data_IF_433719804268
#
_entry.id   IF_433719804268
#
_cell.length_a   1.000
_cell.length_b   1.000
_cell.length_c   1.000
_cell.angle_alpha   90.00
_cell.angle_beta   90.00
_cell.angle_gamma   90.00
#
_symmetry.space_group_name_H-M   'P 1'
#
loop_
_entity.id
_entity.type
_entity.pdbx_description
1 polymer ?
2 polymer ?
3 non-polymer ?
4 non-polymer ?
5 water ?
#
# COMPACT_ATOMS: atom_id res chain seq x y z
N UNK A 10 -10.61 -26.88 -9.09
CA UNK A 10 -12.05 -27.07 -9.12
C UNK A 10 -12.82 -25.91 -8.43
N UNK A 11 -14.15 -25.95 -8.50
CA UNK A 11 -15.00 -24.92 -7.89
C UNK A 11 -15.15 -23.66 -8.71
N UNK A 12 -14.49 -23.59 -9.91
CA UNK A 12 -14.50 -22.47 -10.85
C UNK A 12 -13.93 -21.20 -10.21
N UNK A 13 -12.84 -21.35 -9.42
CA UNK A 13 -12.23 -20.24 -8.67
C UNK A 13 -13.25 -19.47 -7.83
N UNK A 14 -14.38 -20.10 -7.48
CA UNK A 14 -15.42 -19.48 -6.70
C UNK A 14 -15.62 -20.26 -5.43
N UNK A 15 -15.75 -19.56 -4.32
CA UNK A 15 -15.95 -20.20 -3.04
C UNK A 15 -17.37 -19.96 -2.58
N UNK A 16 -17.94 -20.95 -1.90
CA UNK A 16 -19.29 -20.87 -1.36
C UNK A 16 -19.14 -20.02 -0.10
N UNK A 17 -19.77 -18.83 -0.04
CA UNK A 17 -19.65 -17.98 1.16
C UNK A 17 -20.24 -18.58 2.43
N UNK A 18 -21.13 -19.59 2.29
CA UNK A 18 -21.73 -20.31 3.41
C UNK A 18 -20.67 -21.11 4.19
N UNK A 19 -19.56 -21.51 3.51
CA UNK A 19 -18.43 -22.24 4.09
C UNK A 19 -17.35 -21.28 4.68
N UNK A 20 -17.63 -19.97 4.77
CA UNK A 20 -16.69 -19.01 5.32
C UNK A 20 -17.14 -18.56 6.70
N UNK A 21 -16.29 -18.79 7.69
CA UNK A 21 -16.60 -18.38 9.06
C UNK A 21 -15.71 -17.19 9.42
N UNK A 22 -16.30 -16.06 9.79
CA UNK A 22 -15.52 -14.87 10.14
C UNK A 22 -15.09 -14.93 11.59
N UNK A 23 -13.80 -15.05 11.84
CA UNK A 23 -13.24 -15.18 13.17
C UNK A 23 -12.75 -13.88 13.78
N UNK A 24 -11.85 -13.14 13.12
CA UNK A 24 -11.36 -11.86 13.66
C UNK A 24 -11.10 -10.82 12.56
N UNK A 25 -11.17 -9.53 12.90
CA UNK A 25 -10.89 -8.47 11.92
C UNK A 25 -9.37 -8.29 11.78
N UNK A 26 -8.86 -8.08 10.56
CA UNK A 26 -7.43 -7.89 10.36
C UNK A 26 -7.01 -6.45 10.11
N UNK A 27 -7.94 -5.62 9.64
CA UNK A 27 -7.65 -4.22 9.36
C UNK A 27 -7.98 -3.76 7.95
N UNK A 28 -7.84 -2.45 7.72
CA UNK A 28 -8.13 -1.88 6.42
C UNK A 28 -6.90 -1.92 5.55
N UNK A 29 -7.06 -2.51 4.38
CA UNK A 29 -6.00 -2.55 3.38
C UNK A 29 -6.14 -1.42 2.37
N UNK A 30 -5.31 -1.45 1.32
CA UNK A 30 -5.34 -0.41 0.30
C UNK A 30 -6.62 -0.40 -0.50
N UNK A 31 -7.11 -1.61 -0.82
CA UNK A 31 -8.28 -1.75 -1.68
C UNK A 31 -9.44 -2.45 -0.98
N UNK A 32 -9.58 -2.24 0.33
CA UNK A 32 -10.67 -2.83 1.08
C UNK A 32 -10.34 -3.40 2.46
N UNK A 33 -11.37 -3.59 3.29
CA UNK A 33 -11.17 -4.15 4.64
C UNK A 33 -10.94 -5.69 4.60
N UNK A 34 -9.96 -6.21 5.39
CA UNK A 34 -9.61 -7.64 5.42
C UNK A 34 -10.01 -8.37 6.72
N UNK A 35 -10.66 -9.54 6.64
CA UNK A 35 -11.03 -10.33 7.82
C UNK A 35 -10.30 -11.72 7.85
N UNK A 36 -10.27 -12.38 9.00
CA UNK A 36 -9.62 -13.68 9.16
C UNK A 36 -10.69 -14.73 9.48
N UNK A 37 -10.51 -15.97 9.00
CA UNK A 37 -11.47 -17.01 9.28
C UNK A 37 -11.13 -18.40 8.81
N UNK A 38 -12.18 -19.23 8.64
CA UNK A 38 -12.03 -20.61 8.21
C UNK A 38 -12.88 -20.92 6.98
N UNK A 39 -12.27 -21.54 5.96
CA UNK A 39 -13.00 -21.94 4.76
C UNK A 39 -13.18 -23.45 4.91
N UNK A 40 -14.44 -23.89 4.96
CA UNK A 40 -14.85 -25.26 5.21
C UNK A 40 -14.44 -25.75 6.62
N UNK A 41 -14.31 -24.81 7.57
CA UNK A 41 -13.94 -25.05 8.95
C UNK A 41 -12.58 -25.68 9.20
N UNK A 42 -11.72 -25.75 8.18
CA UNK A 42 -10.42 -26.40 8.32
C UNK A 42 -9.26 -25.53 7.80
N UNK A 43 -9.52 -24.70 6.79
CA UNK A 43 -8.47 -23.91 6.18
C UNK A 43 -8.43 -22.44 6.64
N UNK A 44 -7.24 -21.97 7.08
CA UNK A 44 -7.02 -20.59 7.56
C UNK A 44 -6.96 -19.65 6.40
N UNK A 45 -7.92 -18.74 6.30
CA UNK A 45 -7.96 -17.81 5.17
C UNK A 45 -8.09 -16.32 5.58
N UNK A 46 -7.79 -15.42 4.63
CA UNK A 46 -7.93 -13.99 4.77
C UNK A 46 -8.93 -13.57 3.71
N UNK A 47 -10.06 -13.00 4.11
CA UNK A 47 -11.10 -12.58 3.19
C UNK A 47 -11.03 -11.09 2.99
N UNK A 48 -10.72 -10.64 1.76
CA UNK A 48 -10.66 -9.21 1.50
C UNK A 48 -11.98 -8.75 0.91
N UNK A 49 -12.74 -7.92 1.64
CA UNK A 49 -14.00 -7.37 1.12
C UNK A 49 -13.66 -6.17 0.23
N UNK A 50 -13.74 -6.31 -1.10
CA UNK A 50 -13.38 -5.21 -2.01
C UNK A 50 -14.39 -4.06 -2.07
N UNK A 51 -13.92 -2.89 -1.59
CA UNK A 51 -14.57 -1.58 -1.45
C UNK A 51 -15.49 -1.16 -2.60
N UNK A 52 -16.75 -0.84 -2.24
CA UNK A 52 -17.80 -0.41 -3.17
C UNK A 52 -17.56 1.00 -3.75
N UNK A 53 -17.85 1.17 -5.04
CA UNK A 53 -17.72 2.46 -5.69
C UNK A 53 -16.42 2.68 -6.44
N UNK A 54 -15.32 2.17 -5.89
CA UNK A 54 -14.00 2.29 -6.52
C UNK A 54 -13.86 1.30 -7.68
N UNK A 55 -14.44 0.10 -7.52
CA UNK A 55 -14.35 -0.95 -8.53
C UNK A 55 -15.56 -1.05 -9.45
N UNK A 56 -15.29 -1.32 -10.75
CA UNK A 56 -16.33 -1.49 -11.77
C UNK A 56 -17.10 -2.80 -11.55
N UNK A 57 -16.41 -3.85 -11.02
CA UNK A 57 -16.93 -5.19 -10.73
C UNK A 57 -17.09 -6.03 -12.00
N UNK A 58 -17.59 -5.41 -13.08
CA UNK A 58 -17.76 -6.05 -14.39
C UNK A 58 -16.38 -6.28 -15.01
N UNK A 59 -15.50 -5.26 -14.91
CA UNK A 59 -14.12 -5.29 -15.40
C UNK A 59 -13.28 -6.33 -14.63
N UNK A 60 -13.51 -6.42 -13.30
CA UNK A 60 -12.80 -7.38 -12.47
C UNK A 60 -13.29 -8.81 -12.67
N UNK A 61 -14.62 -9.05 -12.61
CA UNK A 61 -15.21 -10.39 -12.74
C UNK A 61 -14.66 -11.20 -13.91
N UNK A 62 -14.50 -10.54 -15.07
CA UNK A 62 -13.97 -11.23 -16.25
C UNK A 62 -12.45 -11.45 -16.20
N UNK A 63 -11.67 -10.37 -16.02
CA UNK A 63 -10.21 -10.40 -16.03
C UNK A 63 -9.54 -11.08 -14.82
N UNK A 64 -10.27 -11.35 -13.72
CA UNK A 64 -9.67 -11.99 -12.54
C UNK A 64 -9.13 -13.39 -12.82
N UNK A 65 -9.69 -14.09 -13.81
CA UNK A 65 -9.27 -15.46 -14.17
C UNK A 65 -7.79 -15.54 -14.51
N UNK A 66 -7.22 -14.45 -15.07
CA UNK A 66 -5.82 -14.42 -15.41
C UNK A 66 -4.98 -14.42 -14.14
N UNK A 67 -5.30 -13.50 -13.21
CA UNK A 67 -4.65 -13.31 -11.92
C UNK A 67 -4.65 -14.57 -11.03
N UNK A 68 -5.75 -15.33 -11.04
CA UNK A 68 -5.87 -16.55 -10.25
C UNK A 68 -4.96 -17.68 -10.74
N UNK A 69 -4.74 -17.73 -12.06
CA UNK A 69 -3.91 -18.79 -12.65
C UNK A 69 -2.42 -18.69 -12.36
N UNK A 70 -1.98 -17.59 -11.73
CA UNK A 70 -0.57 -17.42 -11.37
C UNK A 70 -0.28 -18.27 -10.14
N UNK A 71 0.82 -19.03 -10.19
CA UNK A 71 1.19 -19.88 -9.07
C UNK A 71 2.69 -19.76 -8.78
N UNK A 72 3.01 -19.21 -7.61
CA UNK A 72 4.40 -19.05 -7.20
C UNK A 72 4.53 -19.12 -5.69
N UNK A 73 5.69 -19.65 -5.23
CA UNK A 73 6.04 -19.82 -3.83
C UNK A 73 5.94 -18.49 -3.09
N UNK A 74 6.51 -17.41 -3.66
CA UNK A 74 6.56 -16.09 -3.05
C UNK A 74 5.44 -15.16 -3.47
N UNK A 75 4.28 -15.72 -3.85
CA UNK A 75 3.12 -14.94 -4.23
C UNK A 75 1.99 -15.40 -3.35
N UNK A 76 1.29 -14.49 -2.67
CA UNK A 76 0.19 -14.89 -1.78
C UNK A 76 -0.84 -15.79 -2.50
N UNK A 77 -0.99 -17.05 -2.06
CA UNK A 77 -1.89 -17.97 -2.74
C UNK A 77 -3.32 -17.52 -2.76
N UNK A 78 -3.84 -17.15 -3.94
CA UNK A 78 -5.24 -16.75 -4.10
C UNK A 78 -6.08 -18.02 -4.17
N UNK A 79 -7.02 -18.18 -3.24
CA UNK A 79 -7.83 -19.39 -3.20
C UNK A 79 -9.05 -19.31 -4.09
N UNK A 80 -9.74 -18.20 -4.05
CA UNK A 80 -10.92 -17.99 -4.86
C UNK A 80 -11.58 -16.66 -4.62
N UNK A 81 -12.65 -16.39 -5.35
CA UNK A 81 -13.36 -15.13 -5.25
C UNK A 81 -14.86 -15.39 -5.04
N UNK A 82 -15.54 -14.49 -4.31
CA UNK A 82 -16.97 -14.56 -4.12
C UNK A 82 -17.54 -13.39 -4.90
N UNK A 83 -17.73 -13.59 -6.20
CA UNK A 83 -18.25 -12.55 -7.10
C UNK A 83 -19.78 -12.44 -7.08
N UNK A 84 -20.47 -13.48 -6.58
CA UNK A 84 -21.93 -13.57 -6.51
C UNK A 84 -22.62 -12.48 -5.68
N UNK A 85 -21.85 -11.57 -5.02
CA UNK A 85 -22.46 -10.53 -4.18
C UNK A 85 -21.69 -9.17 -4.22
N UNK A 86 -22.16 -8.18 -3.43
CA UNK A 86 -21.50 -6.88 -3.26
C UNK A 86 -21.31 -6.71 -1.73
N UNK A 87 -20.06 -6.62 -1.24
CA UNK A 87 -18.80 -6.53 -2.00
C UNK A 87 -18.23 -7.90 -2.37
N UNK A 88 -17.41 -7.94 -3.44
CA UNK A 88 -16.75 -9.18 -3.81
C UNK A 88 -15.71 -9.53 -2.75
N UNK A 89 -15.46 -10.83 -2.53
CA UNK A 89 -14.51 -11.27 -1.50
C UNK A 89 -13.35 -12.00 -2.14
N UNK A 90 -12.10 -11.55 -1.97
CA UNK A 90 -10.95 -12.28 -2.51
C UNK A 90 -10.36 -13.13 -1.41
N UNK A 91 -10.69 -14.43 -1.37
CA UNK A 91 -10.20 -15.36 -0.35
C UNK A 91 -8.80 -15.81 -0.70
N UNK A 92 -7.83 -15.59 0.17
CA UNK A 92 -6.43 -15.96 -0.04
C UNK A 92 -5.88 -16.70 1.21
N UNK A 93 -4.60 -17.15 1.18
CA UNK A 93 -4.00 -17.77 2.35
C UNK A 93 -3.76 -16.71 3.44
N UNK A 94 -3.63 -17.13 4.71
CA UNK A 94 -3.42 -16.17 5.80
C UNK A 94 -1.93 -15.94 6.07
N UNK A 95 -1.51 -14.66 6.18
CA UNK A 95 -0.10 -14.32 6.42
C UNK A 95 0.14 -13.81 7.85
N UNK A 96 0.40 -14.75 8.77
CA UNK A 96 0.55 -14.58 10.20
C UNK A 96 1.31 -13.31 10.64
N UNK A 97 2.49 -13.04 10.06
CA UNK A 97 3.27 -11.87 10.47
C UNK A 97 2.78 -10.53 9.90
N UNK A 98 1.59 -10.48 9.32
CA UNK A 98 1.01 -9.25 8.79
C UNK A 98 1.79 -8.69 7.63
N UNK A 99 1.84 -7.36 7.48
CA UNK A 99 2.56 -6.75 6.36
C UNK A 99 4.03 -6.47 6.64
N UNK A 100 4.81 -6.32 5.58
CA UNK A 100 6.22 -6.05 5.68
C UNK A 100 6.51 -4.73 6.34
N UNK A 101 5.71 -3.70 6.04
CA UNK A 101 5.94 -2.37 6.57
C UNK A 101 5.96 -2.29 8.08
N UNK A 102 4.94 -2.83 8.76
CA UNK A 102 4.93 -2.87 10.22
C UNK A 102 5.95 -3.87 10.75
N UNK A 103 6.14 -4.97 10.08
CA UNK A 103 7.09 -6.02 10.47
C UNK A 103 8.55 -5.55 10.59
N UNK A 104 9.00 -4.70 9.68
CA UNK A 104 10.36 -4.17 9.75
C UNK A 104 10.38 -3.17 10.93
N UNK A 105 9.42 -2.26 10.96
CA UNK A 105 9.24 -1.28 12.00
C UNK A 105 9.20 -1.88 13.41
N UNK A 106 8.83 -3.16 13.55
CA UNK A 106 8.75 -3.79 14.86
C UNK A 106 10.00 -4.59 15.14
N UNK A 107 10.48 -5.35 14.13
CA UNK A 107 11.68 -6.19 14.17
C UNK A 107 11.47 -7.53 14.92
N UNK A 110 15.89 -7.10 16.32
CA UNK A 110 16.49 -6.52 15.12
C UNK A 110 17.10 -7.63 14.28
N UNK A 111 16.87 -7.57 12.97
CA UNK A 111 17.39 -8.59 12.05
C UNK A 111 18.91 -8.41 11.81
N UNK A 112 19.53 -9.40 11.20
CA UNK A 112 20.91 -9.30 10.73
C UNK A 112 20.78 -8.81 9.25
N UNK A 113 21.86 -8.26 8.65
CA UNK A 113 21.74 -7.74 7.27
C UNK A 113 21.56 -8.85 6.23
N UNK A 114 21.98 -10.09 6.53
CA UNK A 114 21.77 -11.22 5.61
C UNK A 114 20.26 -11.63 5.54
N UNK A 115 19.49 -11.26 6.59
CA UNK A 115 18.04 -11.45 6.73
C UNK A 115 17.33 -10.39 5.89
N UNK A 116 17.86 -9.14 5.90
CA UNK A 116 17.33 -8.03 5.12
C UNK A 116 17.48 -8.32 3.63
N UNK A 117 18.69 -8.77 3.17
CA UNK A 117 18.94 -9.13 1.79
C UNK A 117 18.06 -10.29 1.34
N UNK A 118 17.91 -11.31 2.19
CA UNK A 118 17.04 -12.46 1.97
C UNK A 118 15.58 -12.03 1.68
N UNK A 119 15.09 -10.99 2.36
CA UNK A 119 13.74 -10.49 2.12
C UNK A 119 13.62 -9.90 0.73
N UNK A 120 14.65 -9.18 0.29
CA UNK A 120 14.70 -8.61 -1.05
C UNK A 120 14.68 -9.73 -2.09
N UNK A 121 15.42 -10.81 -1.84
CA UNK A 121 15.52 -12.00 -2.68
C UNK A 121 14.17 -12.73 -2.84
N UNK A 122 13.32 -12.77 -1.79
CA UNK A 122 11.99 -13.41 -1.87
C UNK A 122 11.07 -12.59 -2.79
N UNK A 123 11.14 -11.26 -2.69
CA UNK A 123 10.32 -10.36 -3.50
C UNK A 123 10.80 -10.36 -4.92
N UNK A 124 12.12 -10.38 -5.13
CA UNK A 124 12.69 -10.43 -6.47
C UNK A 124 12.25 -11.70 -7.20
N UNK A 125 12.39 -12.89 -6.55
CA UNK A 125 11.97 -14.18 -7.11
C UNK A 125 10.50 -14.18 -7.54
N UNK A 126 9.65 -13.41 -6.85
CA UNK A 126 8.24 -13.31 -7.19
C UNK A 126 8.01 -12.30 -8.31
N UNK A 127 8.82 -11.25 -8.38
CA UNK A 127 8.70 -10.26 -9.44
C UNK A 127 9.25 -10.80 -10.75
N UNK A 128 10.30 -11.61 -10.68
CA UNK A 128 10.90 -12.30 -11.82
C UNK A 128 9.84 -13.21 -12.44
N UNK A 129 9.03 -13.90 -11.59
CA UNK A 129 7.94 -14.74 -12.03
C UNK A 129 6.85 -13.95 -12.72
N UNK A 130 6.39 -12.84 -12.13
CA UNK A 130 5.34 -12.04 -12.76
C UNK A 130 5.83 -11.43 -14.07
N UNK A 131 7.12 -11.10 -14.16
CA UNK A 131 7.76 -10.51 -15.33
C UNK A 131 7.72 -11.50 -16.51
N UNK A 132 7.93 -12.80 -16.20
CA UNK A 132 7.88 -13.85 -17.20
C UNK A 132 6.45 -14.03 -17.75
N UNK A 133 5.42 -13.77 -16.94
CA UNK A 133 4.02 -13.91 -17.33
C UNK A 133 3.40 -12.61 -17.87
N UNK A 134 4.23 -11.59 -18.16
CA UNK A 134 3.81 -10.27 -18.67
C UNK A 134 2.77 -9.55 -17.76
N UNK A 135 2.65 -10.01 -16.50
CA UNK A 135 1.74 -9.41 -15.52
C UNK A 135 2.43 -8.24 -14.84
N UNK A 136 1.66 -7.23 -14.46
CA UNK A 136 2.20 -6.08 -13.76
C UNK A 136 1.63 -6.00 -12.35
N UNK A 137 2.50 -5.73 -11.38
CA UNK A 137 2.06 -5.54 -10.01
C UNK A 137 1.46 -4.13 -9.92
N UNK A 138 2.18 -3.11 -10.42
CA UNK A 138 1.84 -1.67 -10.46
C UNK A 138 2.01 -0.95 -9.10
N UNK A 139 1.74 -1.65 -7.99
CA UNK A 139 1.79 -1.05 -6.66
C UNK A 139 2.69 -1.84 -5.70
N UNK A 140 3.98 -1.90 -6.00
CA UNK A 140 4.91 -2.64 -5.18
C UNK A 140 5.54 -1.76 -4.10
N UNK A 141 5.25 -2.07 -2.85
CA UNK A 141 5.75 -1.35 -1.70
C UNK A 141 5.64 -2.29 -0.49
N UNK A 142 6.36 -1.98 0.59
CA UNK A 142 6.35 -2.79 1.79
C UNK A 142 4.97 -2.97 2.42
N UNK A 143 4.04 -2.02 2.24
CA UNK A 143 2.68 -2.16 2.79
C UNK A 143 1.87 -3.31 2.12
N UNK A 144 2.26 -3.68 0.88
CA UNK A 144 1.59 -4.71 0.09
C UNK A 144 2.22 -6.10 0.23
N UNK A 145 3.49 -6.17 0.59
CA UNK A 145 4.15 -7.44 0.81
C UNK A 145 3.72 -7.97 2.17
N UNK A 146 3.42 -9.26 2.26
CA UNK A 146 3.02 -9.85 3.54
C UNK A 146 4.07 -10.84 4.03
N UNK A 147 4.13 -11.06 5.33
CA UNK A 147 5.13 -11.94 5.94
C UNK A 147 4.39 -13.10 6.61
N UNK A 148 4.79 -14.35 6.36
CA UNK A 148 4.12 -15.49 6.97
C UNK A 148 4.73 -15.85 8.35
N UNK A 149 4.17 -16.87 9.04
CA UNK A 149 4.63 -17.41 10.34
C UNK A 149 6.11 -17.88 10.35
N UNK A 150 6.76 -17.92 9.18
CA UNK A 150 8.15 -18.33 8.95
C UNK A 150 9.06 -17.18 8.51
N UNK A 151 8.55 -15.95 8.51
CA UNK A 151 9.32 -14.78 8.14
C UNK A 151 9.59 -14.63 6.66
N UNK A 152 8.87 -15.40 5.83
CA UNK A 152 9.04 -15.32 4.38
C UNK A 152 8.14 -14.24 3.85
N UNK A 153 8.66 -13.41 2.93
CA UNK A 153 7.86 -12.34 2.35
C UNK A 153 7.18 -12.88 1.08
N UNK A 154 5.93 -12.54 0.87
CA UNK A 154 5.19 -12.93 -0.30
C UNK A 154 4.49 -11.71 -0.84
N UNK A 155 4.59 -11.48 -2.15
CA UNK A 155 3.96 -10.32 -2.78
C UNK A 155 2.42 -10.44 -2.81
N UNK A 156 1.72 -9.34 -2.52
CA UNK A 156 0.25 -9.30 -2.58
C UNK A 156 -0.23 -7.98 -3.23
N UNK A 157 -1.58 -7.81 -3.44
CA UNK A 157 -2.22 -6.63 -4.02
C UNK A 157 -1.72 -6.32 -5.45
N UNK A 158 -1.57 -7.36 -6.28
CA UNK A 158 -1.08 -7.16 -7.65
C UNK A 158 -2.24 -7.06 -8.64
N UNK A 159 -2.10 -6.15 -9.59
CA UNK A 159 -3.10 -5.97 -10.62
C UNK A 159 -4.36 -5.22 -10.25
N UNK A 160 -4.81 -5.34 -8.98
CA UNK A 160 -6.02 -4.68 -8.45
C UNK A 160 -6.04 -3.16 -8.74
N UNK A 161 -4.84 -2.57 -8.82
CA UNK A 161 -4.55 -1.17 -9.11
C UNK A 161 -5.04 -0.75 -10.51
N UNK A 162 -5.11 -1.70 -11.46
CA UNK A 162 -5.55 -1.49 -12.85
C UNK A 162 -7.08 -1.60 -13.04
N UNK A 163 -7.86 -1.60 -11.95
CA UNK A 163 -9.32 -1.67 -12.03
C UNK A 163 -9.94 -0.52 -11.21
N UNK A 164 -9.38 0.70 -11.34
CA UNK A 164 -9.80 1.91 -10.63
C UNK A 164 -9.73 1.75 -9.12
N UNK A 173 -7.54 13.90 -7.52
CA UNK A 173 -6.50 14.27 -6.57
C UNK A 173 -5.42 15.17 -7.19
N UNK A 174 -4.70 15.93 -6.36
CA UNK A 174 -3.65 16.82 -6.84
C UNK A 174 -2.27 16.20 -6.82
N UNK A 175 -1.91 15.57 -5.67
CA UNK A 175 -0.63 14.91 -5.43
C UNK A 175 -0.81 13.87 -4.31
N UNK A 176 -0.85 12.57 -4.65
CA UNK A 176 -1.04 11.50 -3.65
C UNK A 176 0.29 10.83 -3.25
N UNK A 177 0.31 10.07 -2.14
CA UNK A 177 1.52 9.44 -1.59
C UNK A 177 2.25 8.40 -2.51
N UNK A 178 1.58 7.63 -3.43
CA UNK A 178 2.34 6.69 -4.27
C UNK A 178 3.35 7.34 -5.22
N UNK A 179 3.45 8.68 -5.17
CA UNK A 179 4.44 9.48 -5.88
C UNK A 179 5.85 9.06 -5.43
N UNK A 180 6.01 8.71 -4.15
CA UNK A 180 7.28 8.26 -3.58
C UNK A 180 7.78 6.91 -4.10
N UNK A 181 6.88 6.11 -4.66
CA UNK A 181 7.20 4.80 -5.22
C UNK A 181 7.25 4.77 -6.76
N UNK A 182 6.78 5.83 -7.41
CA UNK A 182 6.64 5.94 -8.86
C UNK A 182 7.80 6.61 -9.60
N UNK A 183 8.21 6.02 -10.76
CA UNK A 183 9.27 6.62 -11.59
C UNK A 183 8.87 7.93 -12.29
N UNK A 184 9.79 8.69 -12.94
CA UNK A 184 9.40 9.96 -13.58
C UNK A 184 8.40 9.86 -14.74
N UNK A 185 8.43 8.75 -15.49
CA UNK A 185 7.47 8.51 -16.55
C UNK A 185 6.06 8.21 -16.02
N UNK A 186 5.94 7.78 -14.75
CA UNK A 186 4.63 7.53 -14.13
C UNK A 186 4.12 8.84 -13.55
N UNK A 187 5.00 9.64 -12.92
CA UNK A 187 4.60 10.93 -12.36
C UNK A 187 4.09 11.86 -13.46
N UNK A 188 4.80 11.87 -14.59
CA UNK A 188 4.57 12.75 -15.73
C UNK A 188 3.53 12.26 -16.77
N UNK A 189 3.75 11.08 -17.37
CA UNK A 189 2.84 10.56 -18.41
C UNK A 189 1.94 9.39 -17.97
N UNK A 190 2.16 8.85 -16.76
CA UNK A 190 1.40 7.72 -16.22
C UNK A 190 1.60 6.46 -17.08
N UNK A 191 2.86 6.17 -17.41
CA UNK A 191 3.24 5.06 -18.26
C UNK A 191 3.68 3.85 -17.45
N UNK A 192 2.81 2.85 -17.34
CA UNK A 192 3.14 1.64 -16.58
C UNK A 192 3.75 0.53 -17.44
N UNK A 193 4.82 -0.09 -16.93
CA UNK A 193 5.53 -1.17 -17.63
C UNK A 193 6.28 -2.08 -16.60
N UNK A 194 7.08 -3.04 -17.07
CA UNK A 194 7.94 -3.81 -16.18
C UNK A 194 9.03 -2.89 -15.57
N UNK A 195 9.31 -1.73 -16.17
CA UNK A 195 10.27 -0.75 -15.68
C UNK A 195 9.68 0.14 -14.59
N UNK A 196 8.36 0.34 -14.56
CA UNK A 196 7.70 1.08 -13.48
C UNK A 196 7.71 0.22 -12.17
N UNK A 197 7.76 -1.15 -12.31
CA UNK A 197 7.84 -2.12 -11.23
C UNK A 197 9.29 -2.41 -10.83
N UNK A 198 10.27 -2.21 -11.73
CA UNK A 198 11.70 -2.37 -11.40
C UNK A 198 12.04 -1.25 -10.43
N UNK A 199 11.64 -0.01 -10.77
CA UNK A 199 11.83 1.19 -9.96
C UNK A 199 11.15 1.03 -8.57
N UNK A 200 9.88 0.56 -8.55
CA UNK A 200 9.10 0.30 -7.33
C UNK A 200 9.76 -0.73 -6.43
N UNK A 201 10.62 -1.59 -6.98
CA UNK A 201 11.36 -2.62 -6.28
C UNK A 201 12.60 -2.02 -5.65
N UNK A 202 13.28 -1.11 -6.33
CA UNK A 202 14.44 -0.43 -5.77
C UNK A 202 14.03 0.40 -4.56
N UNK A 203 12.88 1.10 -4.66
CA UNK A 203 12.32 1.86 -3.55
C UNK A 203 12.00 0.90 -2.37
N UNK A 204 11.48 -0.32 -2.67
CA UNK A 204 11.16 -1.35 -1.68
C UNK A 204 12.42 -1.90 -1.02
N UNK A 205 13.51 -2.00 -1.76
CA UNK A 205 14.80 -2.42 -1.19
C UNK A 205 15.29 -1.35 -0.20
N UNK A 206 15.09 -0.08 -0.55
CA UNK A 206 15.41 1.04 0.32
C UNK A 206 14.56 1.01 1.61
N UNK A 207 13.23 0.76 1.52
CA UNK A 207 12.37 0.66 2.71
C UNK A 207 12.85 -0.47 3.60
N UNK A 208 13.29 -1.60 3.02
CA UNK A 208 13.75 -2.77 3.75
C UNK A 208 15.03 -2.45 4.51
N UNK A 209 16.00 -1.84 3.84
CA UNK A 209 17.27 -1.47 4.50
C UNK A 209 17.15 -0.28 5.46
N UNK A 210 16.12 0.53 5.30
CA UNK A 210 15.86 1.66 6.19
C UNK A 210 14.87 1.30 7.33
N UNK A 211 14.45 0.03 7.42
CA UNK A 211 13.59 -0.55 8.44
C UNK A 211 12.21 0.12 8.57
N UNK A 212 11.49 0.19 7.46
CA UNK A 212 10.14 0.75 7.46
C UNK A 212 10.03 2.25 7.33
N UNK A 213 11.17 2.92 7.14
CA UNK A 213 11.23 4.36 6.93
C UNK A 213 10.44 4.77 5.66
N UNK A 214 10.00 6.03 5.64
CA UNK A 214 9.25 6.54 4.50
C UNK A 214 10.24 7.06 3.46
N UNK A 215 10.02 6.72 2.17
CA UNK A 215 10.92 7.23 1.13
C UNK A 215 10.73 8.73 0.95
N UNK A 216 11.85 9.46 0.91
CA UNK A 216 11.87 10.92 0.77
C UNK A 216 11.14 11.61 1.91
N UNK A 217 11.25 11.09 3.15
CA UNK A 217 10.59 11.59 4.38
C UNK A 217 10.65 13.11 4.59
N UNK A 218 11.72 13.80 4.15
CA UNK A 218 11.87 15.26 4.31
C UNK A 218 11.03 16.08 3.31
N UNK A 219 10.42 15.42 2.33
CA UNK A 219 9.68 16.12 1.30
C UNK A 219 8.20 15.83 1.34
N UNK A 220 7.38 16.78 0.88
CA UNK A 220 5.95 16.58 0.78
C UNK A 220 5.63 15.79 -0.50
N UNK A 221 4.38 15.35 -0.66
CA UNK A 221 3.92 14.60 -1.83
C UNK A 221 4.23 15.36 -3.14
N UNK A 222 4.01 16.70 -3.13
CA UNK A 222 4.25 17.61 -4.26
C UNK A 222 5.73 17.96 -4.45
N UNK A 223 6.47 18.17 -3.35
CA UNK A 223 7.91 18.45 -3.46
C UNK A 223 8.63 17.24 -4.07
N UNK A 224 8.26 16.03 -3.61
CA UNK A 224 8.83 14.76 -4.07
C UNK A 224 8.74 14.61 -5.60
N UNK A 225 7.61 15.02 -6.20
CA UNK A 225 7.43 14.91 -7.65
C UNK A 225 8.46 15.77 -8.41
N UNK A 226 8.62 17.05 -8.04
CA UNK A 226 9.58 17.91 -8.71
C UNK A 226 10.98 17.79 -8.10
N UNK A 227 11.38 16.56 -7.78
CA UNK A 227 12.68 16.25 -7.19
C UNK A 227 13.13 14.93 -7.78
N UNK A 228 12.23 13.92 -7.84
CA UNK A 228 12.53 12.68 -8.53
C UNK A 228 12.65 13.01 -10.05
N UNK A 229 11.83 13.99 -10.55
CA UNK A 229 11.85 14.46 -11.92
C UNK A 229 13.18 15.13 -12.24
N UNK A 230 13.72 15.94 -11.31
CA UNK A 230 15.01 16.63 -11.50
C UNK A 230 16.22 15.68 -11.48
N UNK A 231 16.07 14.52 -10.84
CA UNK A 231 17.15 13.55 -10.74
C UNK A 231 17.58 13.22 -9.32
N UNK A 232 16.78 13.64 -8.31
CA UNK A 232 17.05 13.40 -6.90
C UNK A 232 16.71 11.95 -6.57
N UNK A 233 17.64 11.26 -5.92
CA UNK A 233 17.44 9.85 -5.57
C UNK A 233 17.47 9.62 -4.04
N UNK A 234 17.13 8.42 -3.61
CA UNK A 234 17.15 8.08 -2.19
C UNK A 234 18.60 7.91 -1.75
N UNK A 235 18.96 8.44 -0.58
CA UNK A 235 20.31 8.28 -0.06
C UNK A 235 20.53 6.84 0.37
N UNK A 236 21.79 6.41 0.47
CA UNK A 236 22.10 5.03 0.89
C UNK A 236 21.75 4.79 2.35
N UNK A 237 20.88 3.81 2.62
CA UNK A 237 20.55 3.48 4.02
C UNK A 237 21.79 3.07 4.81
N UNK A 238 21.77 3.31 6.11
CA UNK A 238 22.90 2.99 6.98
C UNK A 238 23.27 1.49 6.92
N UNK A 239 22.27 0.62 6.90
CA UNK A 239 22.50 -0.82 6.87
C UNK A 239 22.83 -1.38 5.48
N UNK A 240 22.62 -0.58 4.42
CA UNK A 240 22.91 -1.00 3.07
C UNK A 240 24.40 -0.82 2.77
N UNK A 241 25.10 -1.92 2.39
CA UNK A 241 26.52 -1.83 2.00
C UNK A 241 26.66 -1.04 0.69
N UNK A 242 27.83 -0.45 0.43
CA UNK A 242 27.99 0.37 -0.79
C UNK A 242 27.73 -0.42 -2.10
N UNK A 243 27.86 -1.77 -2.06
CA UNK A 243 27.56 -2.63 -3.21
C UNK A 243 26.06 -3.01 -3.26
N UNK A 244 25.38 -3.11 -2.09
CA UNK A 244 23.94 -3.37 -1.99
C UNK A 244 23.18 -2.12 -2.48
N UNK A 245 23.71 -0.92 -2.20
CA UNK A 245 23.14 0.35 -2.68
C UNK A 245 23.21 0.48 -4.20
N UNK A 246 24.22 -0.18 -4.82
CA UNK A 246 24.44 -0.21 -6.27
C UNK A 246 23.28 -0.97 -6.94
N UNK A 247 22.83 -2.10 -6.35
CA UNK A 247 21.69 -2.86 -6.85
C UNK A 247 20.40 -1.99 -6.87
N UNK A 248 20.05 -1.36 -5.73
CA UNK A 248 18.85 -0.54 -5.67
C UNK A 248 19.00 0.75 -6.48
N UNK A 249 20.23 1.23 -6.71
CA UNK A 249 20.43 2.42 -7.53
C UNK A 249 20.30 2.08 -9.02
N UNK A 250 20.53 0.80 -9.42
CA UNK A 250 20.36 0.31 -10.80
C UNK A 250 18.91 0.52 -11.23
N UNK A 251 17.97 0.25 -10.30
CA UNK A 251 16.54 0.37 -10.47
C UNK A 251 16.07 1.76 -10.79
N UNK A 252 16.87 2.79 -10.44
CA UNK A 252 16.43 4.14 -10.66
C UNK A 252 17.21 4.81 -11.77
N UNK A 253 16.94 4.40 -13.02
CA UNK A 253 17.56 5.05 -14.15
C UNK A 253 16.54 6.07 -14.67
N UNK A 254 16.99 7.32 -14.96
CA UNK A 254 16.12 8.39 -15.47
C UNK A 254 15.37 7.94 -16.72
N UNK A 255 16.07 7.15 -17.58
CA UNK A 255 15.60 6.56 -18.83
C UNK A 255 15.26 5.09 -18.56
N UNK A 256 13.97 4.78 -18.53
CA UNK A 256 13.43 3.47 -18.22
C UNK A 256 14.05 2.30 -18.98
N UNK A 257 14.58 2.56 -20.19
CA UNK A 257 15.17 1.53 -21.04
C UNK A 257 16.50 1.04 -20.49
N UNK A 258 17.26 1.91 -19.81
CA UNK A 258 18.54 1.53 -19.24
C UNK A 258 18.43 1.02 -17.79
N UNK A 259 17.26 0.44 -17.42
CA UNK A 259 17.01 -0.16 -16.10
C UNK A 259 17.23 -1.70 -16.18
N UNK A 260 17.51 -2.40 -15.06
CA UNK A 260 17.72 -3.86 -15.13
C UNK A 260 16.44 -4.68 -15.20
N UNK A 261 16.57 -6.01 -15.15
CA UNK A 261 15.43 -6.92 -15.19
C UNK A 261 15.36 -7.66 -13.86
N UNK A 262 14.21 -8.24 -13.52
CA UNK A 262 14.10 -8.98 -12.26
C UNK A 262 15.01 -10.17 -12.19
N UNK A 263 15.46 -10.68 -13.35
CA UNK A 263 16.40 -11.79 -13.46
C UNK A 263 17.83 -11.22 -13.25
N UNK A 264 18.14 -10.04 -13.83
CA UNK A 264 19.43 -9.38 -13.62
C UNK A 264 19.60 -9.07 -12.10
N UNK A 265 18.64 -8.32 -11.52
CA UNK A 265 18.58 -7.98 -10.11
C UNK A 265 18.72 -9.23 -9.24
N UNK A 266 17.98 -10.31 -9.53
CA UNK A 266 18.08 -11.53 -8.74
C UNK A 266 19.50 -12.09 -8.70
N UNK A 267 20.23 -11.94 -9.82
CA UNK A 267 21.63 -12.39 -9.94
C UNK A 267 22.60 -11.43 -9.25
N UNK A 268 22.26 -10.14 -9.19
CA UNK A 268 23.07 -9.16 -8.46
C UNK A 268 22.93 -9.46 -6.95
N UNK A 269 21.69 -9.76 -6.49
CA UNK A 269 21.39 -10.06 -5.09
C UNK A 269 22.10 -11.34 -4.68
N UNK A 270 21.95 -12.41 -5.46
CA UNK A 270 22.61 -13.70 -5.17
C UNK A 270 24.14 -13.66 -5.20
N UNK A 271 24.71 -12.62 -5.82
CA UNK A 271 26.15 -12.41 -5.85
C UNK A 271 26.61 -11.87 -4.50
N UNK A 272 25.82 -10.96 -3.89
CA UNK A 272 26.12 -10.36 -2.59
C UNK A 272 25.91 -11.35 -1.44
N UNK A 273 25.08 -12.38 -1.62
CA UNK A 273 24.87 -13.41 -0.59
C UNK A 273 26.09 -14.33 -0.40
N UNK A 274 26.91 -14.49 -1.46
CA UNK A 274 28.15 -15.28 -1.45
C UNK A 274 29.33 -14.39 -1.01
N UNK A 275 29.33 -13.11 -1.45
CA UNK A 275 30.33 -12.10 -1.09
C UNK A 275 30.11 -11.49 0.34
N UNK A 276 29.27 -12.17 1.17
CA UNK A 276 28.95 -11.85 2.57
C UNK A 276 29.03 -13.15 3.41
N UNK A 277 28.54 -14.28 2.83
CA UNK A 277 28.55 -15.59 3.47
C UNK A 277 28.80 -16.71 2.43
N UNK B 8 -23.60 7.71 11.65
CA UNK B 8 -22.48 8.32 12.36
C UNK B 8 -21.71 7.24 13.12
N UNK B 9 -20.37 7.31 13.11
CA UNK B 9 -19.56 6.30 13.80
C UNK B 9 -19.29 6.65 15.26
N UNK B 10 -18.58 7.76 15.53
CA UNK B 10 -18.36 8.18 16.90
C UNK B 10 -19.35 9.29 17.15
N UNK B 11 -20.45 8.99 17.85
CA UNK B 11 -21.46 9.99 18.15
C UNK B 11 -20.96 11.00 19.18
N UNK B 12 -20.03 10.61 20.05
CA UNK B 12 -19.46 11.52 21.06
C UNK B 12 -18.61 12.66 20.47
N UNK B 13 -18.28 12.57 19.17
CA UNK B 13 -17.46 13.57 18.50
C UNK B 13 -18.21 14.33 17.41
N UNK B 14 -19.55 14.34 17.45
CA UNK B 14 -20.32 15.06 16.43
C UNK B 14 -20.25 16.59 16.59
N UNK B 15 -19.88 17.08 17.78
CA UNK B 15 -19.77 18.52 18.02
C UNK B 15 -18.31 18.98 17.88
N UNK B 16 -18.05 20.07 17.18
CA UNK B 16 -16.68 20.60 17.01
C UNK B 16 -15.87 20.68 18.32
N UNK B 17 -16.49 21.17 19.40
CA UNK B 17 -15.84 21.33 20.70
C UNK B 17 -15.44 19.99 21.31
N UNK B 18 -16.18 18.88 21.03
CA UNK B 18 -15.83 17.55 21.54
C UNK B 18 -14.53 17.06 20.87
N UNK B 19 -14.44 17.27 19.55
CA UNK B 19 -13.31 16.92 18.71
C UNK B 19 -12.11 17.77 19.05
N UNK B 20 -12.32 19.04 19.39
CA UNK B 20 -11.24 19.94 19.69
C UNK B 20 -10.49 19.56 20.99
N UNK B 21 -11.19 18.88 21.91
CA UNK B 21 -10.58 18.46 23.17
C UNK B 21 -9.58 17.32 22.95
N UNK B 22 -9.89 16.40 22.02
CA UNK B 22 -8.98 15.31 21.71
C UNK B 22 -7.64 15.79 21.17
N UNK B 23 -7.60 16.99 20.57
CA UNK B 23 -6.35 17.56 20.09
C UNK B 23 -5.50 18.18 21.19
N UNK B 24 -5.74 17.81 22.46
CA UNK B 24 -4.94 18.32 23.53
C UNK B 24 -3.56 17.68 23.52
N UNK B 25 -3.49 16.36 23.25
CA UNK B 25 -2.23 15.62 23.17
C UNK B 25 -1.62 15.57 21.80
N UNK B 26 -2.09 16.41 20.87
CA UNK B 26 -1.58 16.47 19.52
C UNK B 26 -0.14 16.96 19.57
N UNK B 27 0.76 16.27 18.84
CA UNK B 27 2.16 16.72 18.82
C UNK B 27 2.29 18.14 18.27
N UNK B 28 3.19 18.98 18.86
CA UNK B 28 3.36 20.34 18.32
C UNK B 28 3.98 20.30 16.92
N UNK B 29 4.90 19.35 16.70
CA UNK B 29 5.64 19.12 15.47
C UNK B 29 4.75 18.95 14.24
N UNK B 30 3.53 18.37 14.38
CA UNK B 30 2.62 18.21 13.22
C UNK B 30 2.22 19.59 12.62
N UNK B 31 2.41 19.79 11.29
CA UNK B 31 2.17 21.11 10.69
C UNK B 31 0.76 21.41 10.23
N UNK B 32 -0.21 20.59 10.64
CA UNK B 32 -1.62 20.80 10.31
C UNK B 32 -2.31 21.15 11.59
N UNK B 33 -3.13 22.21 11.57
CA UNK B 33 -3.76 22.69 12.77
C UNK B 33 -4.94 21.89 13.29
N UNK B 34 -4.97 21.71 14.63
CA UNK B 34 -6.13 21.06 15.27
C UNK B 34 -7.46 21.77 15.02
N UNK B 35 -7.42 23.08 14.72
CA UNK B 35 -8.64 23.83 14.45
C UNK B 35 -9.25 23.41 13.11
N UNK B 36 -8.46 23.41 12.03
CA UNK B 36 -8.94 22.97 10.71
C UNK B 36 -9.15 21.44 10.62
N UNK B 37 -8.58 20.67 11.55
CA UNK B 37 -8.81 19.23 11.59
C UNK B 37 -10.15 18.98 12.25
N UNK B 38 -10.41 19.63 13.40
CA UNK B 38 -11.68 19.49 14.08
C UNK B 38 -12.83 20.08 13.22
N UNK B 39 -12.54 21.09 12.38
CA UNK B 39 -13.53 21.70 11.51
C UNK B 39 -13.90 20.75 10.36
N UNK B 40 -12.95 19.94 9.88
CA UNK B 40 -13.20 18.98 8.81
C UNK B 40 -13.75 17.63 9.29
N UNK B 41 -14.21 17.56 10.53
CA UNK B 41 -14.81 16.35 11.12
C UNK B 41 -13.88 15.42 11.88
N UNK B 42 -12.58 15.72 11.82
CA UNK B 42 -11.57 14.88 12.45
C UNK B 42 -11.40 15.09 13.91
N UNK B 43 -11.01 14.02 14.61
CA UNK B 43 -10.68 14.08 16.02
C UNK B 43 -9.43 13.27 16.24
N UNK B 44 -8.67 13.63 17.27
CA UNK B 44 -7.43 12.92 17.56
C UNK B 44 -7.69 11.59 18.26
N UNK B 45 -7.07 10.53 17.76
CA UNK B 45 -7.25 9.18 18.26
C UNK B 45 -6.29 8.84 19.44
N UNK B 46 -5.22 9.60 19.61
CA UNK B 46 -4.31 9.39 20.72
C UNK B 46 -2.94 8.90 20.33
N UNK B 47 -2.80 8.33 19.12
CA UNK B 47 -1.50 7.83 18.70
C UNK B 47 -1.01 8.57 17.47
N UNK B 48 0.29 8.93 17.49
CA UNK B 48 1.04 9.68 16.47
C UNK B 48 0.24 10.86 15.95
N UNK B 49 -0.17 10.85 14.66
CA UNK B 49 -1.02 11.89 14.11
C UNK B 49 -2.34 11.31 13.49
N UNK B 50 -2.78 10.16 14.01
CA UNK B 50 -3.96 9.45 13.53
C UNK B 50 -5.24 10.13 13.88
N UNK B 51 -6.00 10.54 12.85
CA UNK B 51 -7.27 11.20 13.09
C UNK B 51 -8.40 10.43 12.43
N UNK B 52 -9.58 10.41 13.04
CA UNK B 52 -10.75 9.77 12.44
C UNK B 52 -11.88 10.77 12.23
N UNK B 53 -12.72 10.56 11.20
CA UNK B 53 -13.90 11.39 10.96
C UNK B 53 -14.98 10.79 11.85
N UNK B 54 -15.65 11.61 12.67
CA UNK B 54 -16.69 11.07 13.56
C UNK B 54 -17.85 10.41 12.76
N UNK B 55 -18.04 10.83 11.52
CA UNK B 55 -19.10 10.45 10.62
C UNK B 55 -18.75 9.21 9.76
N UNK B 56 -17.81 9.35 8.80
CA UNK B 56 -17.46 8.22 7.93
C UNK B 56 -16.48 7.20 8.55
N UNK B 57 -15.99 7.43 9.78
CA UNK B 57 -14.99 6.55 10.41
C UNK B 57 -13.64 6.48 9.65
N UNK B 58 -13.48 7.26 8.59
CA UNK B 58 -12.27 7.28 7.78
C UNK B 58 -11.09 7.82 8.55
N UNK B 59 -9.99 7.09 8.52
CA UNK B 59 -8.79 7.48 9.25
C UNK B 59 -7.73 8.09 8.36
N UNK B 60 -7.09 9.15 8.83
CA UNK B 60 -6.03 9.82 8.09
C UNK B 60 -4.79 10.02 8.98
N UNK B 61 -3.60 9.96 8.39
CA UNK B 61 -2.35 10.18 9.12
C UNK B 61 -1.19 10.62 8.22
N UNK B 62 -0.02 10.89 8.78
CA UNK B 62 1.16 11.34 8.06
C UNK B 62 0.96 12.69 7.42
N UNK B 63 0.26 13.57 8.14
CA UNK B 63 -0.03 14.93 7.71
C UNK B 63 1.23 15.70 7.33
N UNK B 64 1.22 16.31 6.15
CA UNK B 64 2.35 17.07 5.65
C UNK B 64 2.08 18.58 5.77
N UNK B 65 3.12 19.42 5.58
CA UNK B 65 2.90 20.86 5.57
C UNK B 65 2.12 21.24 4.29
N UNK B 66 1.22 22.19 4.41
CA UNK B 66 0.41 22.62 3.27
C UNK B 66 -0.77 21.71 2.96
N UNK B 67 -1.17 20.89 3.93
CA UNK B 67 -2.31 20.01 3.77
C UNK B 67 -3.56 20.72 4.22
N UNK B 68 -4.67 20.42 3.54
CA UNK B 68 -5.95 20.94 3.96
C UNK B 68 -6.77 19.75 4.38
N UNK B 69 -7.13 19.67 5.67
CA UNK B 69 -7.94 18.53 6.12
C UNK B 69 -9.22 18.29 5.30
N UNK B 70 -9.84 19.37 4.79
CA UNK B 70 -11.05 19.23 3.98
C UNK B 70 -10.74 18.62 2.61
N UNK B 71 -9.59 18.99 2.04
CA UNK B 71 -9.15 18.50 0.74
C UNK B 71 -8.74 17.04 0.87
N UNK B 72 -8.00 16.69 1.95
CA UNK B 72 -7.60 15.29 2.22
C UNK B 72 -8.83 14.44 2.53
N UNK B 73 -9.86 15.03 3.18
CA UNK B 73 -11.13 14.35 3.45
C UNK B 73 -11.79 13.95 2.12
N UNK B 74 -11.81 14.86 1.14
CA UNK B 74 -12.41 14.59 -0.16
C UNK B 74 -11.53 13.71 -1.07
N UNK B 75 -10.21 13.79 -0.90
CA UNK B 75 -9.28 12.99 -1.67
C UNK B 75 -9.41 11.50 -1.32
N UNK B 76 -9.64 11.18 -0.04
CA UNK B 76 -9.72 9.78 0.39
C UNK B 76 -11.14 9.26 0.71
N UNK B 77 -11.98 10.07 1.35
CA UNK B 77 -13.35 9.65 1.71
C UNK B 77 -14.33 10.65 1.13
N UNK B 78 -14.56 10.60 -0.20
CA UNK B 78 -15.45 11.59 -0.83
C UNK B 78 -16.93 11.29 -0.66
N UNK B 79 -17.31 10.02 -0.51
CA UNK B 79 -18.71 9.67 -0.27
C UNK B 79 -19.14 9.90 1.19
N UNK B 80 -18.34 10.65 1.99
CA UNK B 80 -18.64 10.94 3.40
C UNK B 80 -19.85 11.87 3.52
N UNK B 81 -20.89 11.42 4.25
CA UNK B 81 -22.13 12.15 4.44
C UNK B 81 -22.01 13.44 5.28
N UNK B 82 -20.80 13.82 5.71
CA UNK B 82 -20.56 15.04 6.48
C UNK B 82 -19.76 16.03 5.64
N UNK B 83 -18.78 15.52 4.89
CA UNK B 83 -17.96 16.33 3.98
C UNK B 83 -18.86 16.99 2.92
N UNK B 84 -19.82 16.23 2.40
CA UNK B 84 -20.80 16.65 1.41
C UNK B 84 -21.80 17.67 2.04
N UNK B 85 -22.28 17.41 3.26
CA UNK B 85 -23.19 18.33 3.96
C UNK B 85 -22.50 19.67 4.32
N UNK B 86 -21.17 19.68 4.47
CA UNK B 86 -20.43 20.87 4.86
C UNK B 86 -19.76 21.64 3.74
N UNK B 87 -19.10 20.94 2.82
CA UNK B 87 -18.41 21.58 1.69
C UNK B 87 -19.18 21.43 0.35
N UNK B 88 -20.11 20.48 0.28
CA UNK B 88 -20.89 20.26 -0.92
C UNK B 88 -20.22 19.45 -2.00
N UNK B 89 -21.04 18.80 -2.81
CA UNK B 89 -20.59 17.99 -3.92
C UNK B 89 -19.74 18.75 -4.91
N UNK B 90 -20.01 20.04 -5.12
CA UNK B 90 -19.22 20.84 -6.07
C UNK B 90 -17.75 21.02 -5.61
N UNK B 91 -17.48 20.91 -4.30
CA UNK B 91 -16.11 20.97 -3.81
C UNK B 91 -15.46 19.59 -4.07
N UNK B 92 -16.16 18.52 -3.63
CA UNK B 92 -15.72 17.14 -3.75
C UNK B 92 -15.40 16.77 -5.20
N UNK B 93 -16.28 17.08 -6.16
CA UNK B 93 -16.08 16.77 -7.58
C UNK B 93 -14.85 17.44 -8.16
N UNK B 94 -14.53 18.66 -7.72
CA UNK B 94 -13.34 19.37 -8.19
C UNK B 94 -12.06 18.69 -7.66
N UNK B 95 -12.12 18.14 -6.44
CA UNK B 95 -10.99 17.45 -5.84
C UNK B 95 -10.84 16.03 -6.42
N UNK B 96 -11.91 15.21 -6.36
CA UNK B 96 -11.88 13.84 -6.87
C UNK B 96 -11.56 13.75 -8.34
N UNK B 97 -12.15 14.66 -9.12
CA UNK B 97 -11.94 14.71 -10.56
C UNK B 97 -10.69 15.40 -11.02
N UNK B 98 -9.69 15.57 -10.14
CA UNK B 98 -8.43 16.22 -10.51
C UNK B 98 -7.40 15.24 -11.09
X LIG C 1 -1.38 -1.51 5.19
X LIG C 1 -2.79 2.42 3.42
X LIG C 1 -6.07 6.21 11.62
X LIG C 1 -5.29 6.93 10.77
X LIG C 1 -5.45 5.17 9.11
X LIG C 1 -6.54 4.97 11.25
X LIG C 1 -4.97 6.41 9.52
X LIG C 1 -6.24 4.43 9.99
X LIG C 1 -2.13 11.50 3.69
X LIG C 1 -2.51 9.07 3.75
X LIG C 1 -1.17 8.27 3.51
X LIG C 1 0.10 6.08 3.78
X LIG C 1 -5.92 5.70 3.33
X LIG C 1 -4.39 7.35 2.33
X LIG C 1 -5.16 6.06 2.05
X LIG C 1 -3.24 13.12 5.45
X LIG C 1 -2.07 12.81 4.49
X LIG C 1 -1.80 11.46 2.50
X LIG C 1 -2.36 10.37 4.39
X LIG C 1 0.08 9.01 4.01
X LIG C 1 1.36 8.25 3.68
X LIG C 1 1.35 6.83 4.23
X LIG C 1 -1.18 6.86 4.13
X LIG C 1 -3.59 8.29 4.50
X LIG C 1 -3.69 8.39 5.71
X LIG C 1 -4.41 7.49 3.79
X LIG C 1 -5.41 6.63 4.46
X LIG C 1 -4.77 5.76 5.54
X LIG C 1 -3.78 5.08 5.28
X LIG C 1 -5.35 5.77 6.74
X LIG C 1 -5.16 4.69 7.71
X LIG C 1 -6.08 3.55 7.27
X LIG C 1 -6.20 2.49 8.36
X LIG C 1 -6.81 3.09 9.59
X LIG C 1 -4.49 5.13 1.12
X LIG C 1 -4.90 3.87 0.88
X LIG C 1 -5.41 3.51 -0.19
X LIG C 1 -4.63 2.87 1.97
X LIG C 1 -3.69 3.38 2.91
X LIG C 1 -3.46 1.52 4.43
X LIG C 1 -2.45 0.66 5.03
X LIG C 1 -2.64 -0.76 4.81
X LIG C 1 -1.03 -1.26 6.61
X LIG C 1 -0.97 0.18 6.88
X LIG C 1 -2.23 0.88 6.44
X LIG C 1 0.24 -1.89 6.96
X LIG C 1 0.21 -3.39 7.10
X LIG C 1 -0.76 -3.91 8.14
X LIG C 1 -1.33 -5.26 7.76
X LIG C 1 -0.85 -6.28 8.26
X LIG C 1 -2.31 -5.31 6.84
X LIG C 1 -3.34 -4.34 6.51
X LIG C 1 -4.70 -4.89 6.86
X LIG C 1 -4.95 -6.21 6.15
X LIG C 1 -3.79 -7.19 6.34
X LIG C 1 -2.45 -6.52 6.02
X LIG C 1 -3.93 -8.37 5.48
X LIG C 1 -3.57 -9.66 5.74
X LIG C 1 -3.72 -10.37 4.54
X LIG C 1 -4.23 -9.42 3.61
X LIG C 1 -4.33 -8.22 4.18
X LIG C 1 -4.74 -9.57 2.22
X LIG C 1 -5.80 -10.44 1.96
X LIG C 1 -6.28 -10.59 0.67
X LIG C 1 -5.72 -9.88 -0.37
X LIG C 1 -4.69 -8.98 -0.12
X LIG C 1 -4.20 -8.83 1.17
X LIG C 1 -6.21 -10.11 -1.67
X LIG C 1 -5.33 -10.22 -2.75
X LIG C 1 -4.22 -11.05 -2.68
X LIG C 1 -3.35 -11.11 -3.76
X LIG C 1 -3.59 -10.37 -4.90
X LIG C 1 -4.70 -9.56 -4.96
X LIG C 1 -5.59 -9.48 -3.89
X LIG C 1 -3.34 -11.73 4.59
X LIG C 1 -2.91 -12.25 5.76
X LIG C 1 -2.87 -11.44 6.83
X LIG C 1 -3.16 -10.15 6.92
X LIG C 1 -3.29 -12.54 3.50
X LIG C 1 -1.61 13.96 3.69
X LIG C 1 -0.28 13.77 3.11
X LIG C 1 -0.57 -1.16 4.55
X LIG C 1 -1.50 -2.57 4.94
X LIG C 1 -1.91 2.90 3.85
X LIG C 1 -2.38 1.83 2.59
X LIG C 1 -6.32 6.61 12.60
X LIG C 1 -4.89 7.91 11.05
X LIG C 1 -7.17 4.40 11.93
X LIG C 1 -4.33 7.01 8.88
X LIG C 1 -2.96 9.32 2.79
X LIG C 1 -1.01 8.13 2.44
X LIG C 1 0.15 5.89 2.70
X LIG C 1 0.07 5.09 4.23
X LIG C 1 -6.99 5.80 3.19
X LIG C 1 -5.80 4.64 3.62
X LIG C 1 -3.38 7.29 1.92
X LIG C 1 -4.86 8.19 1.84
X LIG C 1 -4.30 5.57 2.57
X LIG C 1 -3.55 14.17 5.46
X LIG C 1 -2.93 12.93 6.48
X LIG C 1 -4.15 12.52 5.32
X LIG C 1 -2.95 13.11 3.92
X LIG C 1 -2.42 10.38 5.40
X LIG C 1 0.03 9.18 5.09
X LIG C 1 0.14 10.01 3.57
X LIG C 1 2.22 8.80 4.07
X LIG C 1 1.52 8.24 2.60
X LIG C 1 1.41 6.84 5.32
X LIG C 1 2.24 6.29 3.92
X LIG C 1 -2.02 6.28 3.77
X LIG C 1 -1.29 6.89 5.21
X LIG C 1 -6.22 7.27 4.83
X LIG C 1 -5.98 6.51 7.02
X LIG C 1 -4.13 4.33 7.72
X LIG C 1 -5.73 3.10 6.35
X LIG C 1 -7.09 3.91 7.03
X LIG C 1 -6.79 1.65 8.01
X LIG C 1 -5.22 2.08 8.59
X LIG C 1 -7.88 3.23 9.46
X LIG C 1 -6.73 2.38 10.41
X LIG C 1 -3.73 5.49 0.54
X LIG C 1 -4.27 1.94 1.53
X LIG C 1 -5.56 2.63 2.48
X LIG C 1 -4.21 0.91 3.93
X LIG C 1 -4.01 2.15 5.13
X LIG C 1 -2.90 -1.02 3.79
X LIG C 1 -3.47 -1.13 5.41
X LIG C 1 -0.75 0.43 7.92
X LIG C 1 -0.14 0.60 6.32
X LIG C 1 -3.07 0.47 7.01
X LIG C 1 -2.20 1.93 6.73
X LIG C 1 0.69 -1.47 7.86
X LIG C 1 0.96 -1.62 6.18
X LIG C 1 -0.01 -3.86 6.14
X LIG C 1 -1.55 -3.21 8.38
X LIG C 1 -0.20 -4.00 9.07
X LIG C 1 -3.22 -3.35 6.94
X LIG C 1 -3.29 -4.14 5.43
X LIG C 1 -5.49 -4.17 6.62
X LIG C 1 -4.78 -5.03 7.94
X LIG C 1 -5.15 -6.01 5.11
X LIG C 1 -5.87 -6.66 6.52
X LIG C 1 -3.79 -7.54 7.37
X LIG C 1 -1.63 -7.22 6.15
X LIG C 1 -2.39 -6.24 4.98
X LIG C 1 -6.24 -11.01 2.77
X LIG C 1 -7.11 -11.28 0.49
X LIG C 1 -4.26 -8.40 -0.93
X LIG C 1 -3.39 -8.13 1.35
X LIG C 1 -4.02 -11.66 -1.81
X LIG C 1 -2.47 -11.75 -3.71
X LIG C 1 -2.90 -10.43 -5.74
X LIG C 1 -4.89 -8.97 -5.86
X LIG C 1 -6.46 -8.84 -3.95
X LIG C 1 -2.53 -11.93 7.75
X LIG C 1 -3.16 -12.14 2.58
X LIG C 1 -3.39 -13.54 3.58
X LIG C 1 -1.72 14.86 4.13
X LIG C 1 0.32 13.12 3.74
X LIG C 1 0.30 14.68 2.94
X LIG C 1 -0.38 13.28 2.15
X LIG D 1 -15.79 11.87 6.86
#
# INVERSE_FOLDING_TARGET
SAPSTAGLGYGSWEIDPKDLTFLKELGTGQFGVVKYGKWRGQYDVAIKMIKEGSMSEDEFIEEAKVMMNLSHEKLVQLYGVCTKQRPIFIITEYMANGCLLNYLREMRHRFQTQQLLEMCKDVCEAMEYLESKQFLHRDLAARNCLVNDQGVVKVSDFGLSRYVLDDEYTSSVGSKFPVRWSPPEVLMYSKFSSKSDIWAFGVLMWEIYSLGKMPYERFTNSETAEHIAQGLRLYRPHLASEKVYTIMYSCWHEKADERPTFKILLSNILDVMDEES
GSGPGSSISNLSMQTHAARMRTFMYWPSSVPVQPEQLASAGFYYVGRNDDVKCFCCDGGLRCWESGDDPWVEHAKWFPRCEFLIRMKGQEFVDEIQGRY
TOO C47 C43 C36 C35 C33 C37 C34 C32 C4 C7 C9 C13 C21 C18 C19 C1 C2 O5 N6 C10 C11 C12 C14 C15 O16 N17 C22 C24 O25 N26 C27 C29 C30 C31 N38 C39 O40 C41 O42 C44 N45 C46 N48 C49 C50 C51 C52 C53 C54 O55 N56 C57 C58 C59 C60 C62 N63 C64 C65 C66 N67 C68 C69 C70 C71 C72 C73 O74 C75 C76 C77 C78 C79 C80 C81 N82 C83 N84 N85 N86 C87 H127 H128 H122 H121 H116 H115 H117 H114 H8 H92 H99 H100 H105 H106 H103 H104 H20 H90 H89 H88 H3 H91 H94 H93 H95 H96 H97 H98 H102 H101 H23 H107 H28 H109 H108 H111 H110 H113 H112 H118 H120 H119 H123 H124 H126 H125 H129 H130 H131 H132 H133 H134 H136 H138 H137 H140 H139 H142 H141 H143 H144 H61 H145 H146 H147 H148 H149 H150 H151 H152 H153 H154 H155 H156 H157 H158 H159 H160 H161 H162
ZN ZN
#
